data_IF_620401923625
#
_entry.id   IF_620401923625
#
_cell.length_a   1.000
_cell.length_b   1.000
_cell.length_c   1.000
_cell.angle_alpha   90.00
_cell.angle_beta   90.00
_cell.angle_gamma   90.00
#
_symmetry.space_group_name_H-M   'P 1'
#
loop_
_entity.id
_entity.type
_entity.pdbx_description
1 polymer ?
#
# COMPACT_ATOMS: atom_id res chain seq x y z
N UNK A 1 32.53 0.41 -11.70
CA UNK A 1 31.94 0.77 -10.76
C UNK A 1 30.25 0.82 -11.30
N UNK A 2 29.52 -0.76 -10.68
CA UNK A 2 27.89 -0.85 -11.45
C UNK A 2 27.40 0.77 -11.17
N UNK A 3 26.80 1.48 -12.38
CA UNK A 3 26.02 2.58 -11.82
C UNK A 3 24.78 2.04 -11.73
N UNK A 4 24.05 1.90 -10.77
CA UNK A 4 22.66 1.38 -10.69
C UNK A 4 22.09 2.89 -10.68
N UNK A 5 21.66 3.75 -11.85
CA UNK A 5 20.59 4.56 -12.10
C UNK A 5 19.12 4.60 -11.18
N UNK A 6 18.71 5.51 -11.64
CA UNK A 6 17.37 5.55 -10.31
C UNK A 6 16.32 4.66 -11.26
N UNK A 7 16.54 4.16 -12.03
CA UNK A 7 15.64 3.51 -12.66
C UNK A 7 15.56 2.16 -13.22
N UNK A 8 16.32 0.97 -12.49
CA UNK A 8 16.42 -0.64 -12.20
C UNK A 8 15.22 -0.87 -11.47
N UNK A 9 15.14 -1.52 -11.83
CA UNK A 9 14.10 -2.44 -11.15
C UNK A 9 14.26 -3.37 -9.91
N UNK A 10 13.06 -3.14 -8.94
CA UNK A 10 13.71 -3.71 -7.64
C UNK A 10 14.12 -4.85 -7.92
N UNK A 11 15.44 -5.74 -7.38
CA UNK A 11 16.00 -7.16 -7.36
C UNK A 11 15.84 -7.93 -5.83
N UNK A 12 15.76 -8.90 -6.26
CA UNK A 12 15.53 -10.02 -5.03
C UNK A 12 17.28 -10.08 -4.28
N UNK A 13 17.27 -10.79 -3.36
CA UNK A 13 18.15 -11.41 -2.62
C UNK A 13 19.23 -11.82 -3.50
N UNK A 14 18.64 -12.48 -4.17
CA UNK A 14 19.26 -13.53 -5.46
C UNK A 14 19.64 -12.40 -6.55
N UNK A 15 18.90 -11.52 -6.69
CA UNK A 15 19.47 -10.29 -8.62
C UNK A 15 17.78 -10.43 -9.34
N UNK A 16 17.24 -11.24 -9.47
CA UNK A 16 15.70 -11.20 -9.63
C UNK A 16 14.86 -9.79 -9.46
N UNK A 17 14.26 -9.94 -10.66
CA UNK A 17 13.11 -8.43 -10.62
C UNK A 17 11.88 -8.70 -9.86
N UNK A 18 11.54 -8.07 -8.92
CA UNK A 18 10.69 -8.93 -8.23
C UNK A 18 9.17 -7.94 -9.05
N UNK A 19 8.50 -9.01 -9.87
CA UNK A 19 7.63 -8.21 -10.22
C UNK A 19 5.88 -8.63 -9.51
N UNK A 20 5.70 -7.34 -9.03
CA UNK A 20 4.32 -7.53 -8.97
C UNK A 20 2.93 -8.18 -9.78
N UNK A 21 2.26 -9.06 -9.07
CA UNK A 21 1.15 -9.67 -9.98
C UNK A 21 0.57 -8.66 -10.91
N UNK A 22 0.16 -9.04 -11.93
CA UNK A 22 -0.50 -8.32 -12.75
C UNK A 22 -1.91 -8.39 -12.67
N UNK A 23 -2.24 -6.93 -11.83
CA UNK A 23 -3.70 -6.65 -11.50
C UNK A 23 -3.61 -5.21 -12.26
N UNK A 24 -5.26 -4.59 -12.23
CA UNK A 24 -5.19 -3.56 -13.06
C UNK A 24 -4.94 -2.17 -11.76
N UNK A 25 -3.97 -2.19 -11.72
CA UNK A 25 -3.40 -1.23 -10.66
C UNK A 25 -2.81 0.09 -11.54
N UNK A 26 -3.12 1.35 -10.68
CA UNK A 26 -2.77 3.10 -11.47
C UNK A 26 -0.98 2.91 -11.44
N UNK A 27 -0.52 4.13 -12.42
CA UNK A 27 0.85 3.89 -12.06
C UNK A 27 1.30 4.24 -10.63
N UNK A 28 0.95 5.27 -10.03
CA UNK A 28 1.33 5.63 -8.60
C UNK A 28 0.44 4.75 -7.95
N UNK A 29 -0.32 3.89 -8.04
CA UNK A 29 0.12 2.56 -6.92
C UNK A 29 0.83 1.98 -6.90
N UNK A 30 0.77 1.45 -8.14
CA UNK A 30 2.03 0.40 -8.51
C UNK A 30 3.78 0.74 -8.35
N UNK A 31 4.06 1.78 -8.33
CA UNK A 31 5.51 2.62 -7.62
C UNK A 31 5.58 2.67 -6.14
N UNK A 32 4.21 2.90 -5.31
CA UNK A 32 4.42 2.94 -3.90
C UNK A 32 4.61 1.52 -3.87
N UNK A 33 3.54 0.69 -4.79
CA UNK A 33 4.17 -0.85 -3.99
C UNK A 33 5.41 -1.74 -4.29
N UNK A 34 6.23 -1.07 -5.38
CA UNK A 34 7.12 -1.79 -5.73
C UNK A 34 8.24 -0.71 -4.32
N UNK A 35 7.94 0.06 -3.81
CA UNK A 35 9.12 0.85 -3.03
C UNK A 35 8.71 0.29 -1.53
N UNK A 36 7.50 0.07 -1.20
CA UNK A 36 7.20 -0.40 -0.02
C UNK A 36 7.65 -1.97 -0.03
N UNK A 37 7.38 -2.76 -0.77
CA UNK A 37 7.66 -4.10 -0.73
C UNK A 37 9.34 -4.63 -1.23
N UNK A 38 9.90 -3.97 -1.30
CA UNK A 38 11.82 -3.79 -1.57
C UNK A 38 12.26 -5.05 -0.76
N UNK A 39 12.59 -5.85 -0.87
CA UNK A 39 13.35 -7.04 -0.12
C UNK A 39 14.33 -6.53 0.24
N UNK A 40 14.88 -5.88 -0.03
CA UNK A 40 16.42 -5.31 0.69
C UNK A 40 15.74 -4.10 1.66
N UNK A 41 15.59 -4.26 3.12
CA UNK A 41 14.91 -3.51 3.82
C UNK A 41 15.54 -2.25 4.06
N UNK A 42 16.85 -1.91 3.63
CA UNK A 42 17.78 -0.63 3.75
C UNK A 42 17.13 0.41 2.68
N UNK A 43 16.86 -0.39 1.58
CA UNK A 43 16.05 0.40 0.12
C UNK A 43 14.54 0.61 -0.05
N UNK A 44 14.10 -0.46 0.90
CA UNK A 44 12.46 0.03 1.59
C UNK A 44 12.31 1.71 1.91
N UNK A 45 10.99 1.92 1.37
CA UNK A 45 10.08 3.23 1.75
C UNK A 45 9.84 2.93 3.61
N UNK A 46 10.41 3.26 4.30
CA UNK A 46 10.79 3.81 5.63
C UNK A 46 10.14 5.00 6.71
N UNK A 47 10.13 6.13 5.60
CA UNK A 47 9.60 7.34 6.49
C UNK A 47 8.17 7.98 5.74
N UNK A 48 7.75 8.46 6.58
CA UNK A 48 6.24 9.65 6.67
C UNK A 48 6.77 10.50 5.68
N UNK A 49 7.89 11.25 6.04
CA UNK A 49 8.13 12.30 4.97
C UNK A 49 8.50 11.50 2.83
N UNK A 50 8.97 10.61 3.52
CA UNK A 50 9.35 10.01 2.19
C UNK A 50 7.70 9.27 1.11
N UNK A 51 7.10 8.91 1.68
CA UNK A 51 5.26 8.18 2.08
C UNK A 51 4.96 9.77 1.20
N UNK A 52 5.02 10.89 2.01
CA UNK A 52 4.30 12.06 1.65
C UNK A 52 4.35 13.02 -0.06
N UNK A 53 5.85 12.29 -0.78
CA UNK A 53 6.14 12.81 -1.96
C UNK A 53 5.93 11.57 -2.88
N UNK A 54 5.10 10.48 -2.58
CA UNK A 54 4.88 9.52 -3.52
C UNK A 54 3.60 10.28 -4.41
N UNK A 55 3.56 10.19 -5.59
CA UNK A 55 2.77 10.59 -6.06
C UNK A 55 1.27 9.62 -5.88
N UNK A 56 0.94 8.85 -5.49
CA UNK A 56 -0.22 8.23 -4.87
C UNK A 56 -1.03 9.50 -3.55
N UNK A 57 0.44 9.64 -2.97
CA UNK A 57 -0.61 10.53 -1.77
C UNK A 57 -0.79 11.93 -2.33
N UNK A 58 -0.53 12.50 -3.85
CA UNK A 58 -0.56 13.80 -4.00
C UNK A 58 -1.75 14.18 -3.81
N UNK A 59 -2.05 15.22 -3.21
CA UNK A 59 -3.39 15.94 -2.73
C UNK A 59 -3.87 15.29 -1.25
N UNK A 60 -3.55 14.07 -0.63
CA UNK A 60 -3.68 13.71 0.70
C UNK A 60 -3.41 15.03 1.63
N UNK A 61 -4.37 15.04 2.82
CA UNK A 61 -3.48 16.14 3.49
C UNK A 61 -3.53 15.12 5.09
N UNK A 62 -2.29 15.16 5.04
CA UNK A 62 -1.47 14.35 6.32
C UNK A 62 -1.63 14.91 7.88
N UNK A 63 -2.05 16.14 7.45
CA UNK A 63 -2.32 16.82 8.84
C UNK A 63 -3.39 17.20 9.00
N UNK A 64 -4.28 16.84 8.31
CA UNK A 64 -5.92 17.28 8.96
C UNK A 64 -6.67 15.59 9.05
N UNK A 65 -5.91 14.47 8.67
CA UNK A 65 -5.73 12.91 9.36
C UNK A 65 -5.08 13.27 10.84
N UNK A 66 -3.90 13.28 11.26
CA UNK A 66 -3.83 13.50 12.05
C UNK A 66 -4.15 14.26 13.24
N UNK A 67 -4.91 15.25 12.41
CA UNK A 67 -5.95 16.16 13.46
C UNK A 67 -7.31 15.85 13.90
N UNK A 68 -8.04 14.61 13.08
CA UNK A 68 -8.82 13.70 13.20
C UNK A 68 -9.70 14.31 12.47
N UNK A 69 -9.91 15.45 11.71
CA UNK A 69 -10.58 16.04 11.13
C UNK A 69 -11.29 15.33 10.02
N UNK A 70 -10.58 14.64 9.29
CA UNK A 70 -11.01 13.34 7.96
C UNK A 70 -11.99 13.02 8.91
N UNK A 71 -13.70 12.65 7.92
CA UNK A 71 -14.31 11.12 8.33
C UNK A 71 -13.81 9.93 7.84
N UNK A 72 -13.30 8.94 8.19
CA UNK A 72 -12.90 7.86 7.72
C UNK A 72 -14.16 7.22 6.26
N UNK A 73 -15.65 7.34 6.50
CA UNK A 73 -16.40 7.09 5.53
C UNK A 73 -15.93 8.19 4.48
N UNK A 74 -15.35 9.60 4.02
CA UNK A 74 -15.03 10.28 3.53
C UNK A 74 -13.60 9.83 2.33
N UNK A 75 -12.46 8.82 2.83
CA UNK A 75 -11.98 8.17 2.63
C UNK A 75 -12.04 7.11 1.68
N UNK A 76 -12.92 6.39 2.35
CA UNK A 76 -13.71 5.14 1.40
C UNK A 76 -14.16 5.59 0.16
N UNK A 77 -14.19 4.81 -0.97
CA UNK A 77 -15.43 5.12 -1.92
C UNK A 77 -16.67 4.09 -1.19
N UNK A 78 -17.94 4.94 -1.76
CA UNK A 78 -19.04 4.55 -1.15
C UNK A 78 -19.37 3.03 -1.62
N UNK A 79 -19.36 2.14 -0.49
CA UNK A 79 -19.44 0.77 0.02
C UNK A 79 -20.78 0.50 -0.80
N UNK A 80 -20.06 -0.51 -1.94
CA UNK A 80 -21.49 -1.45 -3.27
C UNK A 80 -22.57 -1.83 -1.92
N UNK A 81 -23.46 -1.75 -2.65
CA UNK A 81 -24.69 -2.36 -1.88
C UNK A 81 -24.31 -3.69 -1.24
N UNK A 82 -24.75 -3.78 0.12
CA UNK A 82 -24.40 -4.71 0.76
C UNK A 82 -25.10 -6.35 0.03
N UNK A 83 -24.18 -7.32 0.09
CA UNK A 83 -24.56 -8.75 -0.25
C UNK A 83 -24.04 -9.42 -1.07
N UNK A 84 -22.65 -9.40 -0.84
CA UNK A 84 -21.98 -10.58 -2.12
C UNK A 84 -20.52 -11.53 -1.77
N UNK A 85 -20.00 -11.45 -0.23
CA UNK A 85 -19.13 -12.13 0.14
C UNK A 85 -19.47 -12.67 1.64
N UNK A 86 -21.11 -13.80 1.87
CA UNK A 86 -20.52 -14.20 2.69
C UNK A 86 -19.52 -14.98 2.77
N UNK A 87 -18.17 -15.25 3.57
CA UNK A 87 -17.33 -15.77 4.21
C UNK A 87 -17.80 -16.60 4.69
N UNK A 88 -18.38 -18.08 4.00
CA UNK A 88 -18.92 -19.10 4.72
C UNK A 88 -18.11 -20.08 5.76
N UNK A 89 -16.95 -19.52 6.18
CA UNK A 89 -15.88 -20.27 7.28
C UNK A 89 -15.60 -19.32 8.02
N UNK A 90 -16.12 -18.28 8.10
CA UNK A 90 -15.66 -16.99 9.08
C UNK A 90 -16.13 -17.51 10.77
N UNK A 91 -15.46 -17.98 11.59
CA UNK A 91 -15.82 -18.47 12.76
C UNK A 91 -15.77 -17.39 14.01
N UNK A 92 -16.75 -17.13 14.08
CA UNK A 92 -17.52 -16.57 15.36
C UNK A 92 -17.19 -16.29 17.20
N UNK A 93 -16.97 -17.57 17.09
CA UNK A 93 -16.46 -18.37 18.39
C UNK A 93 -15.48 -17.64 18.74
N UNK A 94 -14.24 -17.06 18.52
CA UNK A 94 -13.56 -15.76 19.36
C UNK A 94 -14.43 -14.93 19.98
N UNK A 95 -15.51 -14.32 19.39
CA UNK A 95 -16.19 -13.29 20.20
C UNK A 95 -17.05 -13.36 21.27
N UNK A 96 -17.03 -14.66 21.65
CA UNK A 96 -17.81 -15.20 23.26
C UNK A 96 -18.01 -15.08 23.94
N UNK A 97 -16.29 -14.94 24.87
CA UNK A 97 -15.84 -14.84 25.65
C UNK A 97 -15.87 -13.42 26.54
N UNK A 98 -16.74 -13.41 27.03
CA UNK A 98 -17.49 -12.42 28.31
C UNK A 98 -17.53 -12.74 30.07
#
# INVERSE_FOLDING_TARGET
YPSTGPDSAPEDADGRAVELPQHDLDVPSRDLLLRLLRVQPSARLRSLRALQTIAFYKGFDFEEVRQKRVKPNDLLPPQPPEGSEEFPDFDESFDTVL
#
